data_IF_043582566886
#
_entry.id   IF_043582566886
#
_cell.length_a   1.000
_cell.length_b   1.000
_cell.length_c   1.000
_cell.angle_alpha   90.00
_cell.angle_beta   90.00
_cell.angle_gamma   90.00
#
_symmetry.space_group_name_H-M   'P 1'
#
loop_
_entity.id
_entity.type
_entity.pdbx_description
1 polymer ?
#
# COMPACT_ATOMS: atom_id res chain seq x y z
N UNK A 1 21.50 0.18 -0.04
CA UNK A 1 21.41 1.27 0.51
C UNK A 1 19.61 2.04 0.14
N UNK A 2 18.73 2.37 1.41
CA UNK A 2 17.55 2.64 0.37
C UNK A 2 17.80 4.02 -0.01
N UNK A 3 17.41 4.17 -0.93
CA UNK A 3 17.40 5.93 -1.88
C UNK A 3 16.09 6.46 -1.56
N UNK A 4 15.02 6.06 -1.98
CA UNK A 4 13.92 6.80 -1.66
C UNK A 4 12.86 5.89 -1.44
N UNK A 5 11.97 6.66 -0.85
CA UNK A 5 10.72 5.88 0.11
C UNK A 5 9.18 6.96 -0.56
N UNK A 6 8.70 5.85 -0.57
CA UNK A 6 7.08 5.93 -1.19
C UNK A 6 5.96 5.81 -0.32
N UNK A 7 5.67 6.96 1.01
CA UNK A 7 4.07 6.16 1.59
C UNK A 7 2.84 6.69 1.78
N UNK A 8 2.28 6.01 0.99
CA UNK A 8 1.04 6.10 0.54
C UNK A 8 0.00 5.18 1.39
N UNK A 9 -1.17 6.08 1.38
CA UNK A 9 -2.36 6.23 2.11
C UNK A 9 -2.52 5.97 4.18
N UNK A 10 -0.85 6.33 4.87
CA UNK A 10 -1.02 7.56 6.25
C UNK A 10 -1.36 8.84 6.34
N UNK A 11 -2.19 9.32 7.19
CA UNK A 11 -2.38 10.52 7.71
C UNK A 11 -0.83 11.24 7.68
N UNK A 12 -1.35 12.95 7.14
CA UNK A 12 -0.78 13.98 7.65
C UNK A 12 0.53 14.05 8.75
N UNK A 13 -0.77 13.18 10.11
CA UNK A 13 0.16 13.25 10.92
C UNK A 13 1.81 12.80 10.92
N UNK A 14 1.56 11.51 10.28
CA UNK A 14 2.74 10.54 10.52
C UNK A 14 3.73 10.91 9.31
N UNK A 15 3.50 11.99 8.14
CA UNK A 15 4.30 12.26 7.61
C UNK A 15 5.50 13.98 7.90
N UNK A 16 4.55 14.16 9.28
CA UNK A 16 5.02 15.39 10.39
C UNK A 16 6.05 14.88 11.03
N UNK A 17 6.57 13.14 11.58
CA UNK A 17 6.82 13.07 12.26
C UNK A 17 8.49 12.47 11.50
N UNK A 18 8.68 12.36 9.89
CA UNK A 18 9.76 12.50 9.46
C UNK A 18 10.65 13.17 9.98
N UNK A 19 12.14 12.77 9.76
CA UNK A 19 12.89 13.28 10.33
C UNK A 19 13.75 14.43 9.21
N UNK A 20 13.69 15.50 9.26
CA UNK A 20 13.89 16.42 8.48
C UNK A 20 15.22 16.48 7.33
N UNK A 21 16.04 15.26 7.98
CA UNK A 21 17.10 14.83 7.03
C UNK A 21 16.55 13.55 5.71
N UNK A 22 15.77 13.11 6.11
CA UNK A 22 15.06 12.35 5.26
C UNK A 22 14.15 12.71 4.28
N UNK A 23 13.38 13.93 4.37
CA UNK A 23 11.84 14.60 3.77
C UNK A 23 12.38 14.36 2.61
N UNK A 24 14.05 14.95 1.88
CA UNK A 24 14.00 15.15 0.37
C UNK A 24 13.87 13.40 -0.58
N UNK A 25 13.21 12.95 0.31
CA UNK A 25 13.75 11.12 -0.39
C UNK A 25 11.95 10.44 -0.22
N UNK A 26 11.65 10.88 0.85
CA UNK A 26 10.62 10.40 1.24
C UNK A 26 9.28 10.85 0.18
N UNK A 27 8.71 10.65 -0.77
CA UNK A 27 7.61 10.98 -1.58
C UNK A 27 6.10 10.63 -0.75
N UNK A 28 5.05 11.52 -0.72
CA UNK A 28 4.31 11.30 0.28
C UNK A 28 2.66 11.54 -0.58
N UNK A 29 1.99 10.23 -0.46
CA UNK A 29 0.54 10.53 -0.33
C UNK A 29 -0.75 10.25 0.50
N UNK A 30 -0.72 11.08 0.83
CA UNK A 30 -2.17 11.12 2.26
C UNK A 30 -2.95 10.43 1.99
N UNK A 31 -4.04 9.82 2.97
CA UNK A 31 -4.55 8.84 2.82
C UNK A 31 -6.04 9.78 2.28
N UNK A 32 -6.01 11.06 2.83
CA UNK A 32 -7.08 12.24 2.15
C UNK A 32 -7.04 12.12 0.12
N UNK A 33 -5.83 12.02 -0.20
CA UNK A 33 -4.98 12.24 -1.46
C UNK A 33 -5.58 11.08 -2.32
N UNK A 34 -5.24 9.79 -1.64
CA UNK A 34 -5.59 8.66 -2.10
C UNK A 34 -6.93 8.65 -1.89
N UNK A 35 -7.59 8.55 -0.92
CA UNK A 35 -8.96 8.44 -0.87
C UNK A 35 -9.96 9.08 -2.45
N UNK A 36 -9.35 10.47 -2.71
CA UNK A 36 -9.85 11.17 -3.70
C UNK A 36 -9.65 10.31 -5.11
N UNK A 37 -8.52 10.15 -5.15
CA UNK A 37 -8.17 9.04 -6.43
C UNK A 37 -8.79 8.29 -6.76
N UNK A 38 -8.98 7.27 -5.34
CA UNK A 38 -9.99 6.29 -5.46
C UNK A 38 -11.44 6.51 -6.19
N UNK A 39 -11.87 7.92 -5.23
CA UNK A 39 -13.36 8.13 -5.96
C UNK A 39 -13.29 8.33 -7.15
N UNK A 40 -12.30 8.97 -7.73
CA UNK A 40 -12.13 9.04 -9.49
C UNK A 40 -11.89 7.20 -10.36
N UNK A 41 -10.77 6.32 -9.19
CA UNK A 41 -11.16 5.23 -10.18
C UNK A 41 -12.39 4.82 -10.24
N UNK A 42 -13.66 4.83 -9.27
CA UNK A 42 -14.49 4.16 -9.26
C UNK A 42 -15.30 4.33 -10.68
N UNK A 43 -14.97 5.47 -11.24
CA UNK A 43 -16.02 6.14 -12.17
C UNK A 43 -14.69 5.59 -13.45
N UNK A 44 -13.47 5.54 -13.99
CA UNK A 44 -13.22 5.69 -14.84
C UNK A 44 -11.83 4.07 -14.97
N UNK A 45 -11.77 3.26 -16.00
CA UNK A 45 -11.15 1.95 -16.26
C UNK A 45 -9.66 2.10 -16.18
N UNK A 46 -8.75 2.10 -15.78
CA UNK A 46 -7.51 2.46 -15.22
C UNK A 46 -6.54 3.15 -15.34
N UNK A 47 -7.60 3.69 -13.98
CA UNK A 47 -7.13 5.24 -12.90
C UNK A 47 -6.37 4.81 -12.10
N UNK A 48 -6.03 3.34 -11.82
CA UNK A 48 -4.79 2.93 -10.73
C UNK A 48 -3.70 3.20 -11.62
N UNK A 49 -3.29 2.64 -12.91
CA UNK A 49 -1.82 2.66 -13.45
C UNK A 49 -2.00 4.23 -13.38
N UNK A 50 -3.09 5.26 -13.80
CA UNK A 50 -2.22 7.14 -13.87
C UNK A 50 -1.90 7.04 -12.18
N UNK A 51 -2.42 6.54 -10.96
CA UNK A 51 -2.05 6.82 -9.57
C UNK A 51 -0.63 6.28 -9.84
N UNK A 52 -0.02 5.25 -10.07
CA UNK A 52 1.18 5.02 -10.14
C UNK A 52 1.74 5.51 -10.66
N UNK A 53 1.83 5.67 -12.27
CA UNK A 53 2.46 6.84 -12.81
C UNK A 53 2.74 8.21 -12.27
N UNK A 54 1.43 8.69 -11.77
CA UNK A 54 1.83 10.15 -11.03
C UNK A 54 2.83 10.29 -9.74
N UNK A 55 2.79 8.50 -8.99
CA UNK A 55 4.23 9.09 -8.04
C UNK A 55 5.19 8.55 -8.65
N UNK A 56 5.26 8.76 -9.35
CA UNK A 56 6.88 8.71 -10.24
C UNK A 56 7.81 7.66 -9.86
N UNK A 57 7.46 6.30 -9.57
CA UNK A 57 8.50 5.43 -8.94
C UNK A 57 9.11 4.79 -10.02
N UNK A 58 10.73 4.92 -10.00
CA UNK A 58 11.56 4.28 -10.70
C UNK A 58 11.38 2.89 -10.70
N UNK A 59 11.05 2.55 -11.93
CA UNK A 59 11.48 0.99 -12.15
C UNK A 59 12.89 0.70 -12.17
N UNK A 60 13.49 1.18 -12.49
CA UNK A 60 14.96 0.63 -13.10
C UNK A 60 16.05 0.66 -11.69
N UNK A 61 15.03 0.44 -10.43
CA UNK A 61 15.85 0.49 -9.26
C UNK A 61 14.59 -0.63 -8.57
N UNK A 62 15.48 -1.46 -7.86
CA UNK A 62 14.65 -2.52 -7.21
C UNK A 62 13.83 -1.98 -6.11
N UNK A 63 12.69 -2.71 -6.46
CA UNK A 63 11.67 -2.30 -4.89
C UNK A 63 11.73 -2.87 -4.19
N UNK A 64 11.70 -2.56 -2.64
CA UNK A 64 11.33 -2.89 -1.73
C UNK A 64 9.35 -2.64 -1.23
N UNK A 65 8.25 -3.86 -1.11
CA UNK A 65 7.25 -3.18 -0.80
C UNK A 65 6.85 -3.97 0.75
N UNK A 66 6.52 -2.85 1.54
CA UNK A 66 5.71 -3.26 2.65
C UNK A 66 4.17 -2.44 2.62
N UNK A 67 3.06 -3.74 3.49
CA UNK A 67 2.36 -3.50 3.23
C UNK A 67 1.59 -3.40 4.53
N UNK A 68 0.98 -2.33 5.32
CA UNK A 68 0.61 -2.10 6.48
C UNK A 68 -1.02 -2.27 6.26
N UNK A 69 -1.66 -3.31 7.02
CA UNK A 69 -3.30 -3.44 7.04
C UNK A 69 -3.43 -2.34 7.65
N UNK A 70 -3.23 -1.26 8.15
CA UNK A 70 -4.06 -0.16 8.81
C UNK A 70 -4.33 0.82 7.80
N UNK A 71 -4.08 0.40 6.63
CA UNK A 71 -4.54 1.40 5.67
C UNK A 71 -6.15 0.88 5.24
N UNK A 72 -6.52 -0.52 5.55
CA UNK A 72 -7.70 -1.36 5.18
C UNK A 72 -9.06 -0.68 6.28
N UNK A 73 -10.04 -0.70 5.78
CA UNK A 73 -10.98 -0.08 6.68
C UNK A 73 -11.63 -1.48 7.41
N UNK A 74 -12.12 -1.30 8.54
CA UNK A 74 -12.08 -1.87 9.89
C UNK A 74 -12.85 -3.45 9.72
N UNK A 75 -14.11 -3.32 8.47
CA UNK A 75 -14.48 -4.96 7.88
C UNK A 75 -13.78 -5.17 7.22
N UNK A 76 -12.56 -5.08 6.65
CA UNK A 76 -11.60 -5.93 5.99
C UNK A 76 -10.43 -6.27 6.67
N UNK A 77 -10.15 -6.09 7.68
CA UNK A 77 -8.77 -5.73 8.74
C UNK A 77 -9.44 -5.64 10.18
N UNK A 78 -8.59 -6.48 10.96
CA UNK A 78 -8.35 -5.83 12.53
C UNK A 78 -7.08 -5.66 12.86
N UNK A 79 -6.59 -3.89 13.14
CA UNK A 79 -5.19 -3.40 14.02
C UNK A 79 -5.50 -3.06 14.67
N UNK A 80 -4.71 -2.76 15.51
CA UNK A 80 -3.93 -2.07 16.91
C UNK A 80 -4.11 -0.37 16.67
N UNK A 81 -3.99 -0.48 15.33
CA UNK A 81 -3.52 1.51 15.06
C UNK A 81 -5.42 1.77 14.33
N UNK A 82 -4.83 3.10 14.08
CA UNK A 82 -5.94 4.23 13.29
C UNK A 82 -6.15 3.07 11.97
N UNK A 83 -7.11 2.49 12.06
CA UNK A 83 -7.56 2.34 10.46
C UNK A 83 -7.86 3.35 9.39
N UNK A 84 -7.32 2.99 8.26
CA UNK A 84 -8.22 3.74 6.93
C UNK A 84 -9.30 3.69 6.75
N UNK A 85 -9.63 3.29 5.45
CA UNK A 85 -11.27 3.19 4.58
C UNK A 85 -10.69 2.63 3.24
N UNK A 86 -9.94 1.69 3.24
CA UNK A 86 -9.56 1.42 1.92
C UNK A 86 -10.30 -0.20 1.85
N UNK A 87 -10.61 -0.92 1.00
CA UNK A 87 -11.22 -1.70 1.10
C UNK A 87 -9.70 -2.82 0.68
N UNK A 88 -9.86 -4.08 0.37
CA UNK A 88 -9.10 -5.18 0.36
C UNK A 88 -8.50 -5.03 -1.08
N UNK A 89 -9.90 -5.00 -1.91
CA UNK A 89 -9.99 -4.97 -3.50
C UNK A 89 -9.38 -4.06 -4.47
N UNK A 90 -9.29 -2.42 -3.67
CA UNK A 90 -9.00 -1.73 -3.94
C UNK A 90 -7.56 -1.68 -3.66
N UNK A 91 -6.96 -2.07 -2.52
CA UNK A 91 -5.85 -2.49 -2.24
C UNK A 91 -4.58 -3.12 -3.68
N UNK A 92 -5.61 -4.65 -3.70
CA UNK A 92 -5.15 -5.21 -4.48
C UNK A 92 -5.05 -5.00 -6.03
N UNK A 93 -6.01 -3.81 -6.51
CA UNK A 93 -5.94 -2.93 -7.54
C UNK A 93 -4.71 -2.40 -7.69
N UNK A 94 -4.35 -1.45 -6.86
CA UNK A 94 -3.19 -0.50 -6.43
C UNK A 94 -1.84 -1.35 -6.35
N UNK A 95 -1.48 -2.38 -5.95
CA UNK A 95 -0.82 -3.56 -6.29
C UNK A 95 -0.34 -4.12 -7.41
N UNK A 96 -1.63 -4.47 -8.19
CA UNK A 96 -1.55 -5.00 -9.19
C UNK A 96 -0.87 -3.82 -10.52
N UNK A 97 -1.61 -2.42 -10.37
CA UNK A 97 -1.22 -1.58 -11.76
C UNK A 97 0.72 -0.90 -11.07
N UNK A 98 0.94 -1.67 -10.07
CA UNK A 98 2.42 -1.31 -9.22
C UNK A 98 2.76 -2.44 -10.18
N UNK A 99 2.94 -3.80 -9.60
CA UNK A 99 3.33 -4.92 -10.70
C UNK A 99 3.60 -4.41 -11.83
N UNK A 100 2.55 -4.50 -12.45
CA UNK A 100 2.18 -4.09 -14.02
C UNK A 100 3.51 -2.93 -14.43
N UNK A 101 3.74 -1.80 -13.91
CA UNK A 101 4.47 -0.87 -13.82
C UNK A 101 5.86 -1.57 -13.87
N UNK A 102 6.56 -2.33 -12.79
CA UNK A 102 7.44 -2.07 -13.10
C UNK A 102 7.74 -3.75 -14.00
N UNK A 103 7.13 -4.50 -14.45
CA UNK A 103 6.92 -5.29 -15.60
C UNK A 103 7.55 -4.93 -16.76
N UNK A 104 6.79 -3.93 -16.93
CA UNK A 104 6.40 -2.93 -18.35
C UNK A 104 7.78 -2.69 -18.81
N UNK A 105 8.31 -2.00 -17.21
CA UNK A 105 10.10 -1.69 -17.36
C UNK A 105 11.02 -2.00 -17.05
N UNK A 106 10.81 -3.21 -17.42
CA UNK A 106 11.66 -4.75 -16.69
C UNK A 106 12.32 -4.23 -15.22
N UNK A 107 11.75 -3.61 -14.33
CA UNK A 107 12.41 -3.44 -13.25
C UNK A 107 11.86 -4.89 -12.38
N UNK A 108 12.22 -4.91 -10.75
CA UNK A 108 12.18 -5.52 -10.05
C UNK A 108 11.66 -5.42 -8.66
N UNK A 109 10.79 -6.55 -8.29
CA UNK A 109 10.22 -6.34 -6.94
C UNK A 109 11.01 -7.41 -6.29
N UNK A 110 11.62 -6.92 -5.39
CA UNK A 110 12.84 -7.72 -3.98
C UNK A 110 12.21 -8.72 -3.18
N UNK A 111 11.58 -7.97 -2.48
CA UNK A 111 10.61 -8.46 -1.15
C UNK A 111 9.76 -7.33 -0.56
N UNK A 112 8.54 -8.07 0.04
CA UNK A 112 7.56 -8.03 0.14
C UNK A 112 7.07 -8.59 1.55
N UNK A 113 7.12 -7.62 2.34
CA UNK A 113 6.17 -7.74 4.09
C UNK A 113 4.85 -6.99 4.37
N UNK A 114 4.36 -7.71 4.93
CA UNK A 114 2.65 -7.59 5.04
C UNK A 114 2.51 -7.90 6.88
N UNK A 115 2.36 -6.24 7.58
CA UNK A 115 2.34 -6.25 8.94
C UNK A 115 0.97 -5.53 9.19
N UNK A 116 0.54 -4.72 10.58
CA UNK A 116 -0.81 -4.42 10.83
C UNK A 116 -1.50 -5.65 11.32
N UNK A 117 -1.26 -6.33 12.40
CA UNK A 117 -2.29 -7.00 13.01
C UNK A 117 -2.63 -6.96 14.16
N UNK A 118 -3.77 -6.89 14.92
CA UNK A 118 -4.74 -6.96 16.26
C UNK A 118 -3.91 -7.55 17.24
N UNK A 119 -3.62 -7.10 18.47
CA UNK A 119 -3.34 -7.67 20.08
C UNK A 119 -3.81 -9.13 19.78
N UNK A 120 -3.04 -10.19 20.53
CA UNK A 120 -3.56 -11.49 20.70
C UNK A 120 -4.52 -11.40 21.52
N UNK A 121 -5.22 -10.21 22.68
CA UNK A 121 -6.27 -10.08 23.10
C UNK A 121 -7.38 -10.31 22.52
N UNK A 122 -7.32 -10.00 20.98
CA UNK A 122 -8.46 -9.44 19.74
C UNK A 122 -8.78 -11.13 19.29
N UNK A 123 -8.39 -11.56 19.58
CA UNK A 123 -8.43 -13.42 18.62
C UNK A 123 -9.77 -13.22 18.00
N UNK A 124 -10.81 -12.85 18.61
CA UNK A 124 -11.88 -12.78 17.95
C UNK A 124 -12.27 -12.22 16.55
N UNK A 125 -11.16 -11.31 16.35
CA UNK A 125 -11.32 -10.12 15.24
C UNK A 125 -10.13 -10.47 14.18
N UNK A 126 -9.15 -11.87 14.49
CA UNK A 126 -8.31 -12.15 13.43
C UNK A 126 -9.01 -13.08 12.46
N UNK A 127 -10.10 -13.08 12.32
CA UNK A 127 -10.18 -14.15 11.13
C UNK A 127 -10.30 -12.96 9.64
N UNK A 128 -10.78 -11.85 10.09
CA UNK A 128 -10.29 -10.43 9.00
C UNK A 128 -9.14 -10.67 8.61
N UNK A 129 -7.94 -11.03 9.34
CA UNK A 129 -6.72 -10.60 9.15
C UNK A 129 -6.17 -11.61 8.49
N UNK A 130 -6.91 -13.01 8.62
CA UNK A 130 -6.26 -14.03 7.80
C UNK A 130 -7.37 -14.10 6.37
N UNK A 131 -8.11 -13.63 6.02
CA UNK A 131 -8.62 -13.24 5.06
C UNK A 131 -8.01 -12.58 4.19
N UNK A 132 -7.58 -11.39 5.02
CA UNK A 132 -6.97 -10.30 4.28
C UNK A 132 -5.42 -10.64 3.45
N UNK A 133 -4.53 -11.70 4.91
CA UNK A 133 -3.50 -12.10 4.82
C UNK A 133 -3.26 -13.01 3.70
N UNK A 134 -4.40 -13.92 3.28
CA UNK A 134 -4.53 -14.87 2.14
C UNK A 134 -4.62 -14.47 0.84
N UNK A 135 -5.89 -13.09 0.90
CA UNK A 135 -5.35 -13.06 -0.22
C UNK A 135 -4.61 -12.25 -1.05
N UNK A 136 -3.85 -11.78 -0.19
CA UNK A 136 -2.35 -10.74 -0.25
C UNK A 136 -1.56 -12.16 -0.97
N UNK A 137 -1.06 -13.07 0.10
CA UNK A 137 -0.66 -13.69 -0.37
C UNK A 137 -0.64 -14.74 -1.39
N UNK A 138 -2.18 -14.84 -1.63
CA UNK A 138 -2.43 -15.19 -2.95
C UNK A 138 -1.84 -14.44 -4.51
N UNK A 139 -2.04 -13.61 -4.25
CA UNK A 139 -1.95 -11.90 -5.14
C UNK A 139 -0.15 -12.35 -5.36
N UNK A 140 0.73 -12.16 -4.40
CA UNK A 140 2.03 -12.15 -4.47
C UNK A 140 2.78 -13.68 -4.76
N UNK A 141 2.20 -14.25 -4.80
CA UNK A 141 2.46 -16.04 -5.51
C UNK A 141 2.63 -16.01 -6.93
N UNK A 142 1.97 -15.02 -7.50
CA UNK A 142 1.69 -15.07 -9.09
C UNK A 142 3.37 -14.03 -9.15
N UNK A 143 3.67 -13.33 -8.39
CA UNK A 143 5.08 -12.36 -9.13
C UNK A 143 6.11 -13.00 -8.85
N UNK A 144 6.26 -14.10 -7.59
CA UNK A 144 7.37 -14.67 -7.50
C UNK A 144 7.31 -16.36 -7.24
#
# INVERSE_FOLDING_TARGET
KLQEVWLIGPDEEAYGQVEKTFKDRVHFLSREKLAEARSHMAEKKGSEEELIRSLEIPANIPLYVSIDKDVLCPEEAATTWSQGDMTLEEMLKVLLALCSHFEKENGKILQVDICGECDPDKSMESPKNDHANKELLRFWKKWF
#
